data_IF_648948190193
#
_entry.id   IF_648948190193
#
_cell.length_a   1.000
_cell.length_b   1.000
_cell.length_c   1.000
_cell.angle_alpha   90.00
_cell.angle_beta   90.00
_cell.angle_gamma   90.00
#
_symmetry.space_group_name_H-M   'P 1'
#
loop_
_entity.id
_entity.type
_entity.pdbx_description
1 polymer ?
#
# COMPACT_ATOMS: atom_id res chain seq x y z
N UNK A 1 16.15 -5.11 -6.66
CA UNK A 1 15.50 -4.50 -5.33
C UNK A 1 15.48 -5.30 -4.30
N UNK A 2 16.44 -5.45 -3.16
CA UNK A 2 16.35 -6.53 -3.00
C UNK A 2 17.20 -5.68 -1.28
N UNK A 3 16.70 -5.31 -0.14
CA UNK A 3 17.31 -4.49 1.34
C UNK A 3 18.32 -5.89 1.69
N UNK A 4 19.84 -5.37 1.90
CA UNK A 4 20.95 -5.96 2.47
C UNK A 4 20.25 -5.83 4.10
N UNK A 5 19.96 -5.61 4.64
CA UNK A 5 19.76 -5.71 6.08
C UNK A 5 18.35 -5.69 6.81
N UNK A 6 17.62 -6.31 7.61
CA UNK A 6 16.35 -6.46 8.19
C UNK A 6 15.91 -5.41 8.68
N UNK A 7 17.07 -4.56 9.28
CA UNK A 7 16.80 -3.42 9.81
C UNK A 7 16.42 -2.27 8.93
N UNK A 8 16.95 -2.36 8.12
CA UNK A 8 16.63 -0.93 6.62
C UNK A 8 15.40 -0.94 7.04
N UNK A 9 14.89 0.76 6.84
CA UNK A 9 13.43 1.38 6.52
C UNK A 9 13.45 0.84 5.14
N UNK A 10 12.02 0.65 5.34
CA UNK A 10 11.21 0.50 4.43
C UNK A 10 11.03 1.43 3.43
N UNK A 11 11.05 2.84 4.11
CA UNK A 11 10.65 3.81 3.23
C UNK A 11 10.70 5.10 3.81
N UNK A 12 11.32 5.76 3.37
CA UNK A 12 11.38 7.40 3.65
C UNK A 12 9.97 8.37 3.44
N UNK A 13 8.97 8.67 3.61
CA UNK A 13 8.37 9.94 3.06
C UNK A 13 8.82 11.14 3.39
N UNK A 14 8.53 11.87 2.40
CA UNK A 14 8.50 13.52 2.20
C UNK A 14 7.88 14.31 1.96
N UNK A 15 6.90 14.82 2.53
CA UNK A 15 5.67 15.41 2.17
C UNK A 15 6.08 16.13 1.89
N UNK A 16 5.24 17.16 0.71
CA UNK A 16 5.59 18.89 0.00
C UNK A 16 5.08 19.67 1.61
N UNK A 17 5.80 20.70 1.04
CA UNK A 17 5.62 21.77 1.46
C UNK A 17 4.31 22.74 2.27
N UNK A 18 3.83 22.10 1.15
CA UNK A 18 2.05 22.84 0.98
C UNK A 18 1.44 21.32 1.60
N UNK A 19 1.65 20.44 2.57
CA UNK A 19 1.10 19.80 2.91
C UNK A 19 0.23 18.61 2.29
N UNK A 20 0.54 18.50 0.85
CA UNK A 20 -0.04 17.79 -0.13
C UNK A 20 1.43 16.82 -0.04
N UNK A 21 1.25 15.66 -1.41
CA UNK A 21 1.72 14.52 -1.47
C UNK A 21 3.17 14.92 -1.95
N UNK A 22 4.27 14.39 -1.65
CA UNK A 22 5.51 15.17 -2.27
C UNK A 22 6.31 13.57 -2.99
N UNK A 23 7.62 13.21 -2.03
CA UNK A 23 8.52 11.99 -2.55
C UNK A 23 8.21 10.82 -1.17
N UNK A 24 8.57 9.88 -2.16
CA UNK A 24 9.14 8.72 -0.93
C UNK A 24 10.04 7.80 -1.93
N UNK A 25 10.95 7.52 -1.19
CA UNK A 25 12.38 6.65 -0.96
C UNK A 25 12.17 5.24 -0.45
N UNK A 26 11.55 4.63 -1.73
CA UNK A 26 12.32 2.67 -1.11
C UNK A 26 13.15 2.55 -1.50
N UNK A 27 14.28 2.06 -0.81
CA UNK A 27 15.62 1.62 -0.77
C UNK A 27 15.96 2.81 -1.05
N UNK A 28 16.93 2.45 -2.45
CA UNK A 28 17.31 3.19 -3.41
C UNK A 28 16.66 4.11 -4.33
N UNK A 29 15.41 3.88 -4.74
CA UNK A 29 14.57 4.63 -5.68
C UNK A 29 13.51 5.76 -4.50
N UNK A 30 13.91 6.74 -5.64
CA UNK A 30 13.06 7.91 -5.06
C UNK A 30 11.84 7.99 -6.40
N UNK A 31 10.14 8.04 -5.66
CA UNK A 31 9.43 8.50 -6.62
C UNK A 31 8.00 9.41 -6.04
N UNK A 32 7.37 10.10 -7.01
CA UNK A 32 6.79 11.08 -6.90
C UNK A 32 5.87 10.04 -5.92
N UNK A 33 5.02 10.85 -4.85
CA UNK A 33 3.79 9.84 -4.04
C UNK A 33 2.63 9.81 -4.85
N UNK A 34 2.45 10.77 -5.56
CA UNK A 34 1.35 10.57 -6.95
C UNK A 34 1.03 9.44 -7.30
N UNK A 35 2.56 8.79 -7.91
CA UNK A 35 2.30 7.89 -8.91
C UNK A 35 2.32 6.41 -8.15
N UNK A 36 1.92 6.70 -7.11
CA UNK A 36 1.73 5.55 -6.34
C UNK A 36 0.32 5.25 -5.60
N UNK A 37 -0.08 6.42 -5.93
CA UNK A 37 -1.57 6.85 -5.53
C UNK A 37 -2.98 7.45 -6.53
N UNK A 38 -2.32 6.99 -7.92
CA UNK A 38 -3.20 7.96 -8.95
C UNK A 38 -4.72 6.98 -8.75
N UNK A 39 -5.18 8.18 -8.93
CA UNK A 39 -7.04 7.88 -8.66
C UNK A 39 -7.21 6.99 -9.85
N UNK A 40 -7.96 6.02 -9.51
CA UNK A 40 -8.71 4.92 -10.71
C UNK A 40 -10.27 5.85 -11.00
N UNK A 41 -10.30 6.34 -12.04
CA UNK A 41 -11.50 6.91 -12.52
C UNK A 41 -12.74 5.99 -12.83
N UNK A 42 -12.64 4.62 -13.36
CA UNK A 42 -13.62 3.34 -13.26
C UNK A 42 -14.08 3.00 -12.08
N UNK A 43 -13.34 2.66 -10.67
CA UNK A 43 -13.53 2.66 -9.45
C UNK A 43 -13.76 3.47 -8.37
N UNK A 44 -14.80 4.23 -7.88
CA UNK A 44 -14.70 4.80 -6.88
C UNK A 44 -14.00 5.28 -5.46
N UNK A 45 -13.42 5.60 -4.89
CA UNK A 45 -12.55 5.19 -3.84
C UNK A 45 -11.57 4.78 -4.14
N UNK A 46 -10.77 4.01 -5.49
CA UNK A 46 -9.48 3.51 -5.65
C UNK A 46 -8.51 4.13 -6.04
N UNK A 47 -7.55 3.28 -5.92
CA UNK A 47 -6.31 4.57 -6.67
C UNK A 47 -5.31 3.58 -7.06
N UNK A 48 -4.55 3.25 -7.93
CA UNK A 48 -3.87 2.63 -8.93
C UNK A 48 -2.31 2.84 -8.66
N UNK A 49 -1.24 2.27 -8.81
CA UNK A 49 -0.23 2.31 -8.98
C UNK A 49 0.86 0.80 -9.45
N UNK A 50 2.03 0.78 -10.29
CA UNK A 50 2.84 0.19 -10.67
C UNK A 50 3.56 -0.56 -9.99
N UNK A 51 3.80 -1.75 -9.36
CA UNK A 51 4.49 -2.34 -8.71
C UNK A 51 5.75 -2.45 -9.62
N UNK A 52 6.84 -2.84 -8.37
CA UNK A 52 8.06 -2.99 -8.76
C UNK A 52 8.23 -4.53 -9.94
N UNK A 53 7.45 -5.22 -10.41
CA UNK A 53 7.49 -6.52 -11.49
C UNK A 53 6.87 -5.90 -12.89
N UNK A 54 6.56 -4.22 -12.47
CA UNK A 54 5.77 -3.32 -13.87
C UNK A 54 3.93 -3.55 -13.86
N UNK A 55 3.38 -4.94 -13.16
CA UNK A 55 2.26 -4.55 -13.24
C UNK A 55 1.43 -3.61 -12.18
N UNK A 56 0.27 -3.40 -12.91
CA UNK A 56 -0.63 -2.67 -12.07
C UNK A 56 -1.06 -3.49 -11.47
N UNK A 57 -1.56 -2.44 -9.77
CA UNK A 57 -1.94 -3.16 -8.84
C UNK A 57 -3.10 -2.00 -8.40
N UNK A 58 -4.41 -2.29 -7.87
CA UNK A 58 -5.41 -1.37 -7.64
C UNK A 58 -5.81 -1.80 -5.89
N UNK A 59 -5.68 -0.46 -5.20
CA UNK A 59 -6.09 -0.29 -3.71
C UNK A 59 -7.80 -0.14 -4.07
N UNK A 60 -8.71 -0.69 -3.19
CA UNK A 60 -10.24 0.06 -3.15
C UNK A 60 -10.98 -0.32 -1.92
N UNK A 61 -11.88 0.33 -1.65
CA UNK A 61 -12.79 -0.22 -0.70
C UNK A 61 -13.66 -1.67 -0.89
N UNK A 62 -13.81 -2.60 0.07
CA UNK A 62 -14.01 -3.87 0.13
C UNK A 62 -15.94 -3.56 -0.17
N UNK A 63 -16.76 -4.10 -0.69
CA UNK A 63 -18.36 -3.79 -0.62
C UNK A 63 -18.87 -4.60 0.04
N UNK A 64 -18.64 -5.38 0.78
CA UNK A 64 -18.88 -6.14 1.29
C UNK A 64 -18.63 -6.20 3.57
N UNK A 65 -17.31 -5.27 3.71
CA UNK A 65 -17.52 -5.23 4.72
C UNK A 65 -16.26 -3.71 4.39
N UNK A 66 -15.30 -3.63 5.77
CA UNK A 66 -14.86 -2.62 5.98
C UNK A 66 -13.27 -2.33 5.85
N UNK A 67 -12.65 -3.35 4.92
CA UNK A 67 -11.37 -3.78 4.54
C UNK A 67 -11.36 -2.96 3.39
N UNK A 68 -10.11 -3.07 3.21
CA UNK A 68 -9.24 -2.10 1.99
C UNK A 68 -8.47 -3.41 0.82
N UNK A 69 -9.33 -3.26 0.31
CA UNK A 69 -8.50 -4.31 -0.70
C UNK A 69 -7.55 -4.28 -1.60
N UNK A 70 -6.55 -5.10 -1.88
CA UNK A 70 -5.27 -4.60 -3.14
C UNK A 70 -5.85 -5.86 -3.82
N UNK A 71 -5.90 -5.43 -5.60
CA UNK A 71 -6.47 -6.86 -6.37
C UNK A 71 -4.80 -5.76 -7.71
N UNK A 72 -4.49 -7.44 -7.51
CA UNK A 72 -3.68 -7.31 -8.88
C UNK A 72 -4.29 -7.17 -10.75
N UNK A 73 -3.56 -7.21 -11.53
CA UNK A 73 -4.35 -6.25 -13.02
C UNK A 73 -5.52 -7.50 -13.47
N UNK A 74 -5.84 -8.69 -12.73
CA UNK A 74 -6.75 -9.96 -13.19
C UNK A 74 -7.99 -9.28 -12.49
N UNK A 75 -7.73 -9.03 -11.36
CA UNK A 75 -8.84 -8.38 -10.02
C UNK A 75 -8.68 -8.95 -9.11
N UNK A 76 -7.48 -10.32 -9.09
CA UNK A 76 -8.15 -11.12 -7.74
C UNK A 76 -7.17 -10.57 -6.47
N UNK A 77 -7.86 -10.24 -5.38
CA UNK A 77 -7.41 -10.41 -4.20
C UNK A 77 -6.46 -10.76 -3.39
N UNK A 78 -5.15 -10.01 -3.72
CA UNK A 78 -3.81 -10.32 -3.48
C UNK A 78 -3.64 -9.78 -1.84
N UNK A 79 -3.77 -8.58 -1.23
CA UNK A 79 -4.13 -8.46 0.24
C UNK A 79 -5.27 -7.70 0.50
N UNK A 80 -5.05 -7.11 1.75
CA UNK A 80 -6.00 -6.76 2.32
C UNK A 80 -5.44 -5.54 3.52
N UNK A 81 -5.94 -4.64 3.69
CA UNK A 81 -5.84 -3.79 5.34
C UNK A 81 -7.27 -3.71 5.91
N UNK A 82 -6.85 -4.85 7.40
CA UNK A 82 -8.39 -4.70 8.24
C UNK A 82 -7.96 -3.40 8.40
N UNK A 83 -9.31 -2.53 8.95
CA UNK A 83 -9.36 -1.26 9.94
C UNK A 83 -9.75 -2.45 11.51
N UNK A 84 -8.69 -2.02 12.59
CA UNK A 84 -9.64 -2.74 14.18
C UNK A 84 -9.73 -1.77 14.96
N UNK A 85 -10.51 -2.01 15.88
CA UNK A 85 -10.84 -1.02 17.24
C UNK A 85 -9.05 -1.13 17.61
N UNK A 86 -8.81 0.16 18.18
CA UNK A 86 -7.38 0.00 18.83
C UNK A 86 -7.04 -0.85 19.97
N UNK A 87 -6.02 -1.82 19.45
CA UNK A 87 -5.62 -3.17 20.38
C UNK A 87 -4.90 -2.71 20.41
N UNK A 88 -4.41 -3.24 22.18
CA UNK A 88 -3.04 -2.84 22.58
C UNK A 88 -2.22 -4.49 22.57
N UNK A 89 -1.11 -4.42 21.43
CA UNK A 89 -0.10 -5.57 21.94
C UNK A 89 1.36 -5.13 22.57
N UNK A 90 1.76 -5.97 22.95
CA UNK A 90 3.38 -6.31 23.56
C UNK A 90 3.75 -5.22 22.49
N UNK A 91 3.95 -4.57 21.36
CA UNK A 91 4.60 -3.74 20.58
C UNK A 91 4.18 -2.53 20.44
N UNK A 92 2.94 -2.26 20.86
CA UNK A 92 2.20 -0.59 20.83
C UNK A 92 0.75 -1.05 20.83
N UNK A 93 0.23 0.32 20.73
CA UNK A 93 -1.08 0.37 19.83
C UNK A 93 -1.64 -0.37 18.37
N UNK A 94 -2.01 -0.62 17.94
CA UNK A 94 -2.33 -1.74 16.86
C UNK A 94 -3.67 -0.68 16.61
N UNK A 95 -4.29 -0.17 15.29
CA UNK A 95 -5.35 0.34 14.55
C UNK A 95 -5.56 0.08 13.27
N UNK A 96 -5.27 -0.98 12.81
CA UNK A 96 -5.12 -1.67 12.16
C UNK A 96 -4.20 -3.14 11.52
N UNK A 97 -4.64 -4.33 10.38
CA UNK A 97 -3.76 -5.02 10.38
C UNK A 97 -3.45 -5.20 8.56
N UNK A 98 -2.41 -5.21 7.75
CA UNK A 98 -2.29 -5.55 6.70
C UNK A 98 -1.92 -7.10 6.61
N UNK A 99 -3.06 -7.97 5.78
CA UNK A 99 -2.62 -9.26 5.54
C UNK A 99 -2.67 -9.67 3.98
N UNK A 100 -1.37 -10.36 4.16
CA UNK A 100 -0.93 -11.22 2.27
C UNK A 100 -1.47 -12.31 2.40
N UNK A 101 -2.15 -12.44 0.94
CA UNK A 101 -3.03 -14.11 0.57
C UNK A 101 -1.76 -14.37 -0.13
N UNK A 102 -1.48 -15.67 0.32
CA UNK A 102 -0.25 -16.27 -0.16
C UNK A 102 -0.68 -16.91 -1.23
N UNK A 103 -1.23 -17.45 -2.03
CA UNK A 103 -2.13 -18.27 -2.94
C UNK A 103 -2.74 -17.29 -3.96
N UNK A 104 -2.89 -15.88 -3.64
CA UNK A 104 -3.46 -14.81 -4.62
C UNK A 104 -2.86 -14.48 -5.58
N UNK A 105 -3.12 -14.28 -7.00
CA UNK A 105 -2.08 -13.53 -7.34
C UNK A 105 -1.06 -14.48 -8.11
N UNK A 106 -0.26 -13.72 -9.19
CA UNK A 106 0.36 -14.84 -9.87
C UNK A 106 1.94 -15.64 -8.32
N UNK A 107 1.47 -15.08 -7.27
CA UNK A 107 2.60 -15.48 -5.68
C UNK A 107 3.29 -14.85 -5.72
N UNK A 108 3.75 -13.55 -6.56
CA UNK A 108 4.31 -12.72 -6.39
C UNK A 108 4.42 -11.38 -5.25
N UNK A 109 3.46 -11.66 -4.49
CA UNK A 109 2.87 -10.39 -3.51
C UNK A 109 3.79 -11.01 -1.65
N UNK A 110 4.33 -11.91 -1.92
CA UNK A 110 5.05 -12.51 -0.77
C UNK A 110 7.22 -12.26 -0.99
N UNK A 111 7.11 -11.54 -1.92
CA UNK A 111 8.31 -11.20 -2.51
C UNK A 111 8.51 -10.48 -1.36
N UNK A 112 9.93 -9.50 -0.70
CA UNK A 112 10.05 -8.69 -0.18
C UNK A 112 9.62 -7.21 -0.28
N UNK A 113 10.54 -7.52 -1.75
CA UNK A 113 10.15 -5.45 -2.65
C UNK A 113 8.64 -5.61 -2.91
N UNK A 114 7.67 -6.71 -3.06
CA UNK A 114 6.14 -6.50 -3.57
C UNK A 114 5.76 -6.16 -2.05
N UNK A 115 6.06 -6.52 -1.44
CA UNK A 115 5.73 -6.25 0.12
C UNK A 115 6.42 -5.37 0.88
N UNK A 116 7.22 -4.50 0.74
CA UNK A 116 7.44 -3.39 0.88
C UNK A 116 6.64 -2.46 0.35
N UNK A 117 6.37 -2.67 -1.11
CA UNK A 117 5.16 -1.77 -2.16
C UNK A 117 4.15 -1.58 -1.73
N UNK A 118 3.48 -2.96 -1.07
CA UNK A 118 2.27 -3.36 -1.06
C UNK A 118 1.96 -2.38 0.49
N UNK A 119 3.16 -2.51 1.31
CA UNK A 119 3.02 -1.71 2.74
C UNK A 119 2.67 -0.27 2.82
N UNK A 120 3.84 0.28 2.10
CA UNK A 120 3.88 1.72 1.54
C UNK A 120 2.65 2.25 1.05
N UNK A 121 1.92 1.61 -0.19
CA UNK A 121 0.83 2.06 -0.92
C UNK A 121 -0.48 2.22 -0.07
N UNK A 122 -0.55 0.85 0.77
CA UNK A 122 -1.45 0.95 1.64
C UNK A 122 -1.72 2.22 3.12
N UNK A 123 -0.35 2.54 3.24
CA UNK A 123 -0.41 3.49 3.92
C UNK A 123 -0.78 4.93 3.72
N UNK A 124 -0.06 5.36 2.16
CA UNK A 124 -0.54 6.49 1.20
C UNK A 124 -2.04 6.17 0.51
N UNK A 125 -2.43 5.36 1.02
CA UNK A 125 -3.78 5.43 0.03
C UNK A 125 -4.56 5.55 1.15
N UNK A 126 -4.37 4.81 2.41
CA UNK A 126 -5.29 5.59 3.68
C UNK A 126 -5.31 6.98 3.90
N UNK A 127 -4.02 7.70 3.90
CA UNK A 127 -4.13 8.99 4.31
C UNK A 127 -4.35 9.47 3.21
N UNK A 128 -4.68 9.32 1.72
CA UNK A 128 -5.42 10.01 0.66
C UNK A 128 -7.00 10.03 0.81
N UNK A 129 -7.20 8.82 1.22
CA UNK A 129 -8.28 8.48 1.98
C UNK A 129 -9.32 9.23 3.01
N UNK A 130 -8.20 9.86 4.09
CA UNK A 130 -8.66 10.07 4.91
C UNK A 130 -8.69 12.05 5.13
N UNK A 131 -7.88 12.30 3.96
CA UNK A 131 -8.25 13.59 3.85
C UNK A 131 -8.35 13.76 2.36
N UNK A 132 -8.82 13.53 1.32
CA UNK A 132 -9.80 13.29 0.29
C UNK A 132 -8.59 14.20 -0.66
N UNK A 133 -7.98 13.60 -0.83
CA UNK A 133 -6.13 13.71 -0.96
C UNK A 133 -6.54 13.46 -3.12
#
# INVERSE_FOLDING_TARGET
MIRPNKEDRVAKFEWSSSGGLGRITIGKNIVPMADLVRVDSSVQGARVFNGPDGSTYRWRPSTTNTDILLQDSNGDVIAFFRPTKRTRYQIGDVYGELHFLRNAGAGTVMHPPMMDTVTVTAMLYRFCAAWNL
#
